data_IF_488754119961
#
_entry.id   IF_488754119961
#
_cell.length_a   1.000
_cell.length_b   1.000
_cell.length_c   1.000
_cell.angle_alpha   90.00
_cell.angle_beta   90.00
_cell.angle_gamma   90.00
#
_symmetry.space_group_name_H-M   'P 1'
#
loop_
_entity.id
_entity.type
_entity.pdbx_description
1 polymer ?
#
# COMPACT_ATOMS: atom_id res chain seq x y z
N UNK A 1 -2.17 -44.06 -4.93
CA UNK A 1 -2.82 -45.69 -4.17
C UNK A 1 -3.04 -46.31 -5.40
N UNK A 2 -3.38 -47.94 -5.14
CA UNK A 2 -3.67 -48.62 -6.15
C UNK A 2 -4.96 -48.23 -7.08
N UNK A 3 -6.01 -46.86 -6.92
CA UNK A 3 -6.61 -46.46 -8.03
C UNK A 3 -5.78 -45.24 -8.43
N UNK A 4 -5.00 -44.95 -8.02
CA UNK A 4 -4.70 -43.73 -8.51
C UNK A 4 -4.07 -43.85 -9.75
N UNK A 5 -4.24 -43.07 -10.86
CA UNK A 5 -4.12 -43.34 -12.25
C UNK A 5 -5.05 -44.05 -13.21
N UNK A 6 -6.16 -44.80 -12.62
CA UNK A 6 -6.93 -45.90 -12.80
C UNK A 6 -8.11 -45.13 -13.60
N UNK A 7 -8.18 -43.93 -13.45
CA UNK A 7 -9.44 -43.10 -14.10
C UNK A 7 -8.67 -41.89 -14.49
N UNK A 8 -9.44 -40.87 -15.30
CA UNK A 8 -8.94 -39.28 -15.61
C UNK A 8 -9.73 -38.91 -14.86
N UNK A 9 -9.35 -37.35 -13.99
CA UNK A 9 -10.26 -36.34 -13.62
C UNK A 9 -10.59 -36.98 -12.12
N UNK A 10 -10.60 -38.05 -12.14
CA UNK A 10 -10.96 -38.62 -10.24
C UNK A 10 -9.59 -38.50 -9.32
N UNK A 11 -9.91 -37.83 -8.61
CA UNK A 11 -9.24 -37.56 -6.98
C UNK A 11 -9.53 -39.40 -6.29
N UNK A 12 -8.12 -39.94 -6.36
CA UNK A 12 -7.97 -40.60 -5.21
C UNK A 12 -7.11 -40.41 -3.67
N UNK A 13 -7.49 -40.56 -2.67
CA UNK A 13 -7.07 -40.72 -1.54
C UNK A 13 -6.84 -41.11 -0.89
N UNK A 14 -5.47 -42.19 -0.37
CA UNK A 14 -5.71 -43.40 0.60
C UNK A 14 -6.30 -43.07 1.92
N UNK A 15 -6.82 -43.24 2.47
CA UNK A 15 -7.05 -43.14 4.31
C UNK A 15 -6.78 -44.09 5.21
N UNK A 16 -5.92 -45.25 4.63
CA UNK A 16 -4.88 -45.98 5.52
C UNK A 16 -3.72 -46.37 4.92
N UNK A 17 -2.80 -46.71 5.68
CA UNK A 17 -1.16 -46.93 5.08
C UNK A 17 -0.74 -48.09 6.66
N UNK A 18 -0.52 -48.91 6.04
CA UNK A 18 0.69 -49.77 6.71
C UNK A 18 1.74 -49.36 7.64
N UNK A 19 2.59 -47.92 6.57
CA UNK A 19 3.74 -47.55 7.32
C UNK A 19 3.89 -46.04 8.00
N UNK A 20 2.03 -45.85 8.34
CA UNK A 20 1.55 -44.74 9.26
C UNK A 20 0.46 -44.93 10.26
N UNK A 21 0.84 -44.09 11.09
CA UNK A 21 -0.02 -43.93 12.08
C UNK A 21 -1.27 -43.56 11.73
N UNK A 22 -2.62 -44.66 12.19
CA UNK A 22 -4.32 -44.05 11.61
C UNK A 22 -4.42 -42.64 11.53
N UNK A 23 -4.02 -42.20 12.73
CA UNK A 23 -4.53 -40.55 13.06
C UNK A 23 -4.23 -39.50 11.56
N UNK A 24 -2.34 -39.81 11.53
CA UNK A 24 -2.31 -39.34 10.15
C UNK A 24 -2.24 -39.67 9.43
N UNK A 25 -2.44 -41.01 9.01
CA UNK A 25 -2.97 -41.00 7.55
C UNK A 25 -4.50 -40.72 7.07
N UNK A 26 -5.38 -40.35 8.46
CA UNK A 26 -6.69 -40.07 7.96
C UNK A 26 -6.85 -38.34 8.26
N UNK A 27 -6.01 -37.68 9.20
CA UNK A 27 -5.63 -36.42 8.79
C UNK A 27 -4.94 -35.59 7.22
N UNK A 28 -4.15 -36.71 6.73
CA UNK A 28 -3.67 -36.39 5.62
C UNK A 28 -4.32 -36.52 4.23
N UNK A 29 -5.18 -37.75 4.47
CA UNK A 29 -6.31 -37.95 3.47
C UNK A 29 -7.22 -36.52 3.69
N UNK A 30 -7.73 -35.98 4.63
CA UNK A 30 -9.27 -35.04 4.72
C UNK A 30 -8.14 -33.33 4.15
N UNK A 31 -6.64 -33.57 4.65
CA UNK A 31 -6.13 -32.13 4.21
C UNK A 31 -5.90 -32.08 2.33
N UNK A 32 -6.14 -33.67 1.81
CA UNK A 32 -5.65 -33.88 0.28
C UNK A 32 -7.09 -33.09 -0.15
N UNK A 33 -8.38 -33.51 0.14
CA UNK A 33 -9.33 -33.53 -0.44
C UNK A 33 -9.98 -32.56 -0.12
N UNK A 34 -9.85 -31.40 0.95
CA UNK A 34 -9.68 -30.22 0.87
C UNK A 34 -9.23 -28.82 -0.38
N UNK A 35 -7.56 -29.49 -0.21
CA UNK A 35 -6.68 -29.09 -1.13
C UNK A 35 -7.10 -29.23 -2.55
N UNK A 36 -7.61 -30.17 -3.18
CA UNK A 36 -8.56 -30.81 -4.06
C UNK A 36 -9.64 -30.06 -4.57
N UNK A 37 -10.40 -29.38 -3.47
CA UNK A 37 -11.51 -28.37 -3.67
C UNK A 37 -12.97 -29.50 -3.88
N UNK A 38 -12.43 -30.46 -2.73
CA UNK A 38 -13.90 -31.51 -2.13
C UNK A 38 -14.18 -30.79 -1.07
N UNK A 39 -15.26 -30.59 -1.05
CA UNK A 39 -16.37 -30.08 0.42
C UNK A 39 -16.05 -31.04 1.62
N UNK A 40 -15.51 -30.61 2.84
CA UNK A 40 -15.07 -31.03 3.50
C UNK A 40 -15.70 -30.27 5.15
N UNK A 41 -16.61 -31.90 5.67
CA UNK A 41 -17.26 -31.47 7.16
C UNK A 41 -16.74 -30.91 8.23
N UNK A 42 -15.75 -29.97 8.51
CA UNK A 42 -14.88 -29.52 9.14
C UNK A 42 -15.26 -29.30 10.34
N UNK A 43 -16.98 -29.29 10.97
CA UNK A 43 -18.18 -29.55 12.11
C UNK A 43 -17.72 -30.48 12.86
N UNK A 44 -18.03 -32.09 12.01
CA UNK A 44 -18.44 -33.54 12.02
C UNK A 44 -16.62 -33.68 12.63
N UNK A 45 -15.23 -33.27 12.23
CA UNK A 45 -14.24 -33.58 12.27
C UNK A 45 -13.87 -32.88 13.33
N UNK A 46 -14.33 -31.60 14.31
CA UNK A 46 -14.25 -30.64 15.58
C UNK A 46 -15.42 -31.03 16.20
N UNK A 47 -16.12 -31.71 16.81
CA UNK A 47 -16.97 -31.60 17.48
C UNK A 47 -17.03 -30.86 18.71
N UNK A 48 -17.77 -29.54 18.44
CA UNK A 48 -17.61 -28.40 19.86
C UNK A 48 -16.24 -28.03 19.92
N UNK A 49 -15.85 -27.71 19.19
CA UNK A 49 -14.22 -26.85 18.78
C UNK A 49 -15.23 -25.53 18.91
N UNK A 50 -13.80 -24.70 19.73
CA UNK A 50 -14.39 -22.99 19.28
C UNK A 50 -13.66 -22.24 18.28
N UNK A 51 -14.21 -21.33 17.82
CA UNK A 51 -13.05 -20.60 16.60
C UNK A 51 -11.97 -20.13 18.06
N UNK A 52 -10.85 -19.58 16.91
CA UNK A 52 -9.10 -18.90 17.88
C UNK A 52 -8.89 -17.82 16.92
N UNK A 53 -8.16 -16.78 17.28
CA UNK A 53 -7.88 -15.65 16.71
C UNK A 53 -6.38 -16.32 16.30
N UNK A 54 -6.58 -15.99 14.26
CA UNK A 54 -5.48 -16.33 13.92
C UNK A 54 -4.88 -15.37 13.53
N UNK A 55 -3.61 -15.09 13.06
CA UNK A 55 -2.70 -13.72 12.70
C UNK A 55 -3.86 -13.99 11.36
N UNK A 56 -3.76 -12.43 10.46
CA UNK A 56 -4.42 -11.66 9.59
C UNK A 56 -3.33 -12.15 8.51
N UNK A 57 -4.34 -12.40 7.65
CA UNK A 57 -3.75 -12.26 6.19
C UNK A 57 -2.71 -11.72 5.82
N UNK A 58 -1.58 -12.46 5.43
CA UNK A 58 -0.37 -11.55 4.95
C UNK A 58 -0.44 -11.22 3.39
N UNK A 59 -1.35 -10.09 3.37
CA UNK A 59 -1.37 -9.31 2.05
C UNK A 59 -0.19 -9.11 1.18
N UNK A 60 -0.07 -8.85 -0.14
CA UNK A 60 0.75 -9.02 -0.76
C UNK A 60 0.97 -7.09 -0.67
N UNK A 61 1.99 -6.42 -0.06
CA UNK A 61 2.24 -4.95 -0.10
C UNK A 61 3.19 -4.49 -1.15
N UNK A 62 2.31 -4.00 -2.03
CA UNK A 62 3.01 -3.05 -3.25
C UNK A 62 2.41 -1.55 -2.98
N UNK A 63 3.27 -0.83 -3.75
CA UNK A 63 2.53 0.70 -3.06
C UNK A 63 1.84 1.18 -4.46
N UNK A 64 0.78 1.27 -4.40
CA UNK A 64 -0.07 1.84 -5.50
C UNK A 64 -0.22 3.18 -5.42
N UNK A 65 0.39 4.24 -5.44
CA UNK A 65 0.20 5.38 -5.30
C UNK A 65 0.43 6.82 -6.97
N UNK A 66 -0.07 7.52 -6.69
CA UNK A 66 0.07 8.27 -7.99
C UNK A 66 1.55 8.88 -7.62
N UNK A 67 2.45 9.02 -8.86
CA UNK A 67 3.68 9.53 -8.76
C UNK A 67 3.26 10.90 -10.37
N UNK A 68 2.70 11.43 -9.14
CA UNK A 68 2.47 12.73 -10.65
C UNK A 68 3.31 13.72 -9.86
N UNK A 69 3.85 15.12 -10.96
CA UNK A 69 4.59 16.14 -10.20
C UNK A 69 3.76 17.32 -9.90
N UNK A 70 3.83 17.39 -8.80
CA UNK A 70 2.79 18.18 -7.89
C UNK A 70 2.73 19.79 -8.39
N UNK A 71 1.65 19.65 -8.42
CA UNK A 71 1.69 21.51 -9.57
C UNK A 71 2.62 22.18 -8.26
N UNK A 72 3.10 23.20 -9.16
CA UNK A 72 3.92 24.27 -8.47
C UNK A 72 3.07 25.14 -8.93
N UNK A 73 2.34 25.60 -7.75
CA UNK A 73 1.54 27.15 -7.40
C UNK A 73 0.27 27.58 -8.69
N UNK A 74 -0.60 26.69 -9.17
CA UNK A 74 -1.96 26.88 -9.48
C UNK A 74 -3.12 26.60 -8.27
N UNK A 75 -3.45 27.53 -7.52
CA UNK A 75 -4.43 26.94 -6.46
C UNK A 75 -5.76 27.51 -7.04
N UNK A 76 -5.94 28.09 -7.95
CA UNK A 76 -7.24 28.27 -8.72
C UNK A 76 -8.42 27.48 -8.51
N UNK A 77 -7.90 26.29 -8.47
CA UNK A 77 -9.11 25.05 -8.32
C UNK A 77 -9.82 25.27 -6.59
N UNK A 78 -9.01 26.19 -5.64
CA UNK A 78 -9.25 26.14 -4.34
C UNK A 78 -9.80 27.55 -4.15
N UNK A 79 -9.97 28.21 -5.14
CA UNK A 79 -10.39 30.01 -4.77
C UNK A 79 -9.33 30.86 -4.62
N UNK A 80 -7.99 30.26 -4.92
CA UNK A 80 -6.91 31.22 -4.87
C UNK A 80 -6.04 31.57 -5.86
N UNK A 81 -5.88 33.42 -6.02
CA UNK A 81 -5.54 33.35 -7.14
C UNK A 81 -3.80 32.99 -7.05
N UNK A 82 -3.62 32.45 -8.48
CA UNK A 82 -2.26 32.48 -9.17
C UNK A 82 -1.58 33.53 -8.51
N UNK A 83 -0.52 33.30 -8.14
CA UNK A 83 0.68 34.17 -7.85
C UNK A 83 1.47 35.25 -8.90
N UNK A 84 2.04 33.53 -10.07
CA UNK A 84 2.14 33.48 -11.12
C UNK A 84 3.74 33.80 -11.17
N UNK A 85 4.36 33.08 -9.94
CA UNK A 85 5.70 33.28 -9.39
C UNK A 85 6.35 31.72 -8.97
N UNK A 86 7.72 31.46 -9.27
CA UNK A 86 8.06 30.17 -9.33
C UNK A 86 7.89 30.04 -7.59
N UNK A 87 8.22 30.71 -6.77
CA UNK A 87 8.19 30.12 -5.32
C UNK A 87 6.57 30.48 -4.69
N UNK A 88 5.99 31.20 -4.98
CA UNK A 88 5.03 31.73 -4.76
C UNK A 88 3.52 31.55 -5.33
N UNK A 89 2.67 30.43 -4.92
CA UNK A 89 1.69 29.79 -5.72
C UNK A 89 0.12 30.03 -5.29
N UNK A 90 0.43 31.18 -4.56
CA UNK A 90 -0.85 31.81 -4.54
C UNK A 90 -1.39 33.34 -3.95
N UNK A 91 -2.31 33.92 -4.65
CA UNK A 91 -1.60 35.24 -4.22
C UNK A 91 -3.30 35.89 -3.70
N UNK A 92 -3.84 36.10 -2.19
CA UNK A 92 -4.95 36.38 -1.54
C UNK A 92 -5.03 38.02 -1.52
N UNK A 93 -5.61 38.52 -2.03
CA UNK A 93 -6.09 40.62 -1.48
C UNK A 93 -6.64 40.41 -0.26
N UNK A 94 -6.21 41.52 1.25
CA UNK A 94 -6.17 41.13 1.99
C UNK A 94 -7.93 42.42 1.97
N UNK A 95 -8.55 42.24 3.14
CA UNK A 95 -9.78 42.59 2.77
C UNK A 95 -10.09 44.10 3.08
N UNK A 96 -8.92 44.43 4.11
CA UNK A 96 -8.69 46.10 4.45
C UNK A 96 -7.93 46.95 2.65
N UNK A 97 -7.66 46.29 2.25
CA UNK A 97 -7.65 46.85 0.48
C UNK A 97 -6.14 46.60 0.01
N UNK A 98 -5.42 47.29 1.67
CA UNK A 98 -3.66 48.04 1.62
C UNK A 98 -2.57 46.57 1.47
N UNK A 99 -3.29 45.12 1.10
CA UNK A 99 -2.49 43.88 0.93
C UNK A 99 -2.52 42.82 0.19
N UNK A 100 -1.50 42.38 0.55
CA UNK A 100 -2.01 40.87 -0.57
C UNK A 100 -1.16 39.86 1.00
N UNK A 101 -2.05 38.87 0.81
CA UNK A 101 -1.20 37.67 1.61
C UNK A 101 -0.76 36.73 0.23
N UNK A 102 0.61 36.23 0.08
CA UNK A 102 1.38 35.67 -0.84
C UNK A 102 1.73 34.13 0.27
N UNK A 103 1.31 32.87 -0.84
CA UNK A 103 2.07 31.56 -0.35
C UNK A 103 2.54 30.69 -1.08
N UNK A 104 3.17 29.97 -0.62
CA UNK A 104 3.90 28.89 -1.78
C UNK A 104 4.75 27.77 -0.73
N UNK A 105 5.04 27.10 -1.83
CA UNK A 105 5.72 25.43 -0.69
C UNK A 105 7.18 25.06 -1.30
N UNK A 106 8.07 25.14 -0.74
CA UNK A 106 9.75 24.73 -0.92
C UNK A 106 9.78 23.15 -0.48
N UNK A 107 10.01 22.71 -1.76
CA UNK A 107 10.39 21.20 -1.68
C UNK A 107 11.28 20.75 -2.49
N UNK A 108 12.22 19.95 -2.29
CA UNK A 108 13.19 19.50 -3.20
C UNK A 108 12.86 18.41 -4.15
N UNK A 109 11.56 18.25 -3.77
CA UNK A 109 10.90 17.34 -4.86
C UNK A 109 10.61 18.19 -6.50
N UNK A 110 10.15 19.26 -6.19
CA UNK A 110 9.43 20.66 -6.72
C UNK A 110 10.39 21.74 -7.29
N UNK A 111 11.59 21.95 -6.35
CA UNK A 111 12.62 22.61 -6.71
C UNK A 111 13.66 22.46 -6.45
N UNK A 112 14.23 21.29 -7.21
CA UNK A 112 15.64 20.26 -6.91
C UNK A 112 16.92 21.24 -6.85
N UNK A 113 17.40 22.81 -7.34
CA UNK A 113 18.19 23.39 -7.02
C UNK A 113 18.26 23.94 -5.56
N UNK A 114 16.94 24.02 -5.03
CA UNK A 114 17.47 23.78 -3.08
C UNK A 114 18.40 23.22 -3.03
N UNK A 115 18.95 21.96 -3.39
CA UNK A 115 19.85 20.98 -2.94
C UNK A 115 20.74 21.47 -3.00
N UNK A 116 21.39 22.35 -3.84
CA UNK A 116 22.66 23.22 -4.72
C UNK A 116 23.22 24.17 -3.38
N UNK A 117 22.32 24.24 -3.10
CA UNK A 117 22.87 25.65 -1.78
C UNK A 117 22.70 24.61 -0.32
N UNK A 118 23.98 24.16 -0.31
CA UNK A 118 23.92 23.10 1.00
C UNK A 118 25.27 24.25 2.18
N UNK A 119 24.67 24.10 2.77
CA UNK A 119 26.17 24.36 3.69
C UNK A 119 26.27 23.79 5.29
N UNK A 120 27.80 23.32 5.25
CA UNK A 120 27.36 21.64 6.31
C UNK A 120 26.91 20.25 5.37
N UNK A 121 26.07 20.15 4.67
CA UNK A 121 25.19 18.99 4.12
C UNK A 121 23.44 19.32 4.38
N UNK A 122 23.17 20.52 4.62
CA UNK A 122 22.11 20.81 5.16
C UNK A 122 21.60 21.89 4.32
N UNK A 123 20.54 21.16 3.03
CA UNK A 123 20.08 22.26 2.31
C UNK A 123 19.75 23.99 3.04
N UNK A 124 19.64 24.70 2.90
CA UNK A 124 19.54 26.71 2.72
C UNK A 124 18.58 27.03 1.89
N UNK A 125 17.62 27.71 2.21
CA UNK A 125 16.97 28.77 1.39
C UNK A 125 18.13 30.10 1.28
N UNK A 126 18.56 29.87 -0.33
CA UNK A 126 19.11 31.65 -0.29
C UNK A 126 19.17 32.86 0.16
N UNK A 127 19.76 33.29 0.89
CA UNK A 127 19.56 34.62 0.56
C UNK A 127 19.18 35.35 -0.24
N UNK A 128 19.60 34.93 -1.10
CA UNK A 128 19.23 35.92 -2.46
C UNK A 128 17.42 35.30 -3.01
N UNK A 129 16.97 34.52 -2.61
CA UNK A 129 15.54 34.28 -2.51
C UNK A 129 14.56 35.41 -2.01
N UNK A 130 15.10 35.54 -0.52
CA UNK A 130 14.61 36.44 -0.27
C UNK A 130 14.73 37.78 -0.82
N UNK A 131 15.40 38.61 -1.50
CA UNK A 131 15.82 39.44 -2.54
C UNK A 131 14.48 39.33 -3.33
N UNK A 132 14.33 38.74 -4.09
CA UNK A 132 13.31 38.23 -5.31
C UNK A 132 12.22 38.42 -5.04
N UNK A 133 11.78 38.08 -3.91
CA UNK A 133 10.29 38.01 -2.65
C UNK A 133 10.11 39.37 -2.59
N UNK A 134 11.01 40.48 -2.25
CA UNK A 134 10.82 41.71 -1.84
C UNK A 134 10.75 42.99 -2.77
#
# INVERSE_FOLDING_TARGET
>A
GMAQGCADDIVTVPVLRADRPEAQALTTAYAQLHVTGVEVDWEAFFPGARPVDLPTYAFQRERYWLNAPAPTGDLSAVGQGAAGHPLLGAAVPLADGDGHLLTGRLSAHTHPWLMDHAVSGVALLPGTAFVELA
#
